data_IF_765569311268
#
_entry.id   IF_765569311268
#
_cell.length_a   1.000
_cell.length_b   1.000
_cell.length_c   1.000
_cell.angle_alpha   90.00
_cell.angle_beta   90.00
_cell.angle_gamma   90.00
#
_symmetry.space_group_name_H-M   'P 1'
#
loop_
_entity.id
_entity.type
_entity.pdbx_description
1 polymer ?
#
# COMPACT_ATOMS: atom_id res chain seq x y z
N UNK A 1 22.19 15.80 -63.45
CA UNK A 1 20.93 16.49 -63.27
C UNK A 1 20.19 15.85 -62.51
N UNK A 2 19.80 16.84 -61.14
CA UNK A 2 19.37 16.15 -60.39
C UNK A 2 20.38 15.55 -59.05
N UNK A 3 19.85 15.74 -57.83
CA UNK A 3 20.88 15.80 -56.47
C UNK A 3 20.28 14.49 -55.80
N UNK A 4 20.73 14.02 -55.02
CA UNK A 4 20.42 12.58 -54.05
C UNK A 4 19.25 12.99 -53.31
N UNK A 5 18.62 11.88 -53.03
CA UNK A 5 17.39 12.13 -51.38
C UNK A 5 17.89 10.63 -50.78
N UNK A 6 18.86 10.87 -49.85
CA UNK A 6 18.51 9.80 -48.68
C UNK A 6 17.23 9.77 -48.03
N UNK A 7 17.11 9.04 -48.00
CA UNK A 7 15.01 9.47 -46.80
C UNK A 7 15.57 8.12 -46.16
N UNK A 8 16.55 8.35 -44.89
CA UNK A 8 16.71 7.71 -43.91
C UNK A 8 15.34 7.95 -43.31
N UNK A 9 14.53 7.37 -43.57
CA UNK A 9 12.92 7.15 -42.25
C UNK A 9 13.97 6.53 -40.86
N UNK A 10 14.60 7.47 -40.19
CA UNK A 10 14.29 7.18 -39.07
C UNK A 10 13.05 7.23 -38.47
N UNK A 11 12.65 6.36 -38.42
CA UNK A 11 11.04 5.76 -37.56
C UNK A 11 12.15 6.16 -35.94
N UNK A 12 12.15 6.70 -35.30
CA UNK A 12 12.31 7.42 -34.15
C UNK A 12 10.83 7.30 -33.91
N UNK A 13 10.10 5.83 -34.12
CA UNK A 13 8.80 5.94 -32.86
C UNK A 13 9.44 6.02 -31.60
N UNK A 14 9.28 7.19 -30.97
CA UNK A 14 9.61 7.33 -29.42
C UNK A 14 8.51 6.56 -28.87
N UNK A 15 8.87 5.34 -29.16
CA UNK A 15 8.94 4.25 -27.53
C UNK A 15 9.47 4.78 -26.64
N UNK A 16 8.92 5.75 -25.66
CA UNK A 16 8.56 6.17 -24.24
C UNK A 16 9.26 4.94 -23.99
N UNK A 17 9.93 3.64 -23.99
CA UNK A 17 10.38 3.05 -23.30
C UNK A 17 10.33 3.72 -21.65
N UNK A 18 9.12 3.58 -20.85
CA UNK A 18 9.28 3.31 -19.48
C UNK A 18 9.45 2.10 -19.49
N UNK A 19 11.09 2.49 -19.25
CA UNK A 19 12.24 0.93 -18.60
C UNK A 19 10.75 0.99 -17.29
N UNK A 20 10.71 -0.32 -17.02
CA UNK A 20 9.51 -0.18 -15.93
C UNK A 20 9.90 0.07 -14.33
N UNK A 21 9.63 0.99 -13.56
CA UNK A 21 10.36 1.76 -12.62
C UNK A 21 10.01 0.48 -11.50
N UNK A 22 11.01 -0.21 -10.88
CA UNK A 22 10.97 -0.74 -9.70
C UNK A 22 10.09 -0.23 -8.52
N UNK A 23 9.66 -1.55 -7.98
CA UNK A 23 9.26 -0.79 -6.66
C UNK A 23 10.31 -0.16 -5.65
N UNK A 24 11.69 -0.42 -5.98
CA UNK A 24 12.52 -0.37 -5.18
C UNK A 24 12.97 0.92 -5.54
N UNK A 25 13.20 1.89 -6.66
CA UNK A 25 13.12 3.02 -7.08
C UNK A 25 11.95 3.79 -6.65
N UNK A 26 11.07 3.71 -6.78
CA UNK A 26 9.71 4.30 -6.13
C UNK A 26 10.00 4.15 -4.30
N UNK A 27 10.39 2.98 -3.83
CA UNK A 27 10.49 3.44 -2.57
C UNK A 27 11.55 4.17 -1.96
N UNK A 28 12.55 4.74 -3.15
CA UNK A 28 13.67 5.81 -2.53
C UNK A 28 13.34 6.90 -2.79
N UNK A 29 11.94 6.97 -3.68
CA UNK A 29 11.52 8.47 -3.55
C UNK A 29 10.71 9.31 -2.68
N UNK A 30 10.57 8.14 -1.89
CA UNK A 30 9.05 8.38 -0.95
C UNK A 30 9.59 9.35 -0.07
N UNK A 31 9.03 10.61 -0.01
CA UNK A 31 9.73 11.20 0.94
C UNK A 31 9.30 10.96 2.50
N UNK A 32 10.32 11.75 3.67
CA UNK A 32 10.33 11.46 5.15
C UNK A 32 8.65 11.52 5.58
N UNK A 33 8.29 12.48 5.18
CA UNK A 33 6.98 12.15 5.74
C UNK A 33 5.72 11.42 5.90
N UNK A 34 6.06 9.93 4.74
CA UNK A 34 5.42 9.06 4.51
C UNK A 34 6.47 7.63 5.33
N UNK A 35 7.72 7.40 5.17
CA UNK A 35 8.53 6.40 5.54
C UNK A 35 8.97 6.99 6.49
N UNK A 36 9.76 6.50 7.55
CA UNK A 36 10.79 7.04 8.78
C UNK A 36 12.24 7.78 7.61
N UNK A 37 12.76 8.62 8.66
CA UNK A 37 13.77 9.10 7.46
C UNK A 37 14.91 8.59 7.46
N UNK A 38 14.87 8.34 6.25
CA UNK A 38 16.03 7.06 6.40
C UNK A 38 17.44 7.89 4.92
N UNK A 39 18.03 7.66 4.92
CA UNK A 39 19.19 8.10 3.69
C UNK A 39 18.80 7.39 2.65
N UNK A 40 19.39 7.41 1.41
CA UNK A 40 19.20 6.65 0.94
C UNK A 40 20.26 5.09 0.74
N UNK A 41 21.51 5.17 1.41
CA UNK A 41 22.07 4.30 1.64
C UNK A 41 21.24 3.33 2.87
N UNK A 42 20.81 3.89 3.81
CA UNK A 42 20.04 3.34 4.47
C UNK A 42 18.83 2.64 4.12
N UNK A 43 18.05 2.83 3.16
CA UNK A 43 16.94 2.57 2.33
C UNK A 43 17.66 1.12 1.04
N UNK A 44 18.69 1.65 0.64
CA UNK A 44 19.84 0.37 0.18
C UNK A 44 20.10 -0.68 0.94
N UNK A 45 20.83 -0.58 2.12
CA UNK A 45 21.10 -1.61 3.25
C UNK A 45 19.73 -2.27 3.53
N UNK A 46 18.58 -1.48 3.53
CA UNK A 46 17.37 -2.31 3.95
C UNK A 46 16.81 -3.43 3.05
N UNK A 47 16.68 -2.44 1.98
CA UNK A 47 16.57 -3.39 0.41
C UNK A 47 17.42 -4.79 0.33
N UNK A 48 18.68 -4.41 0.89
CA UNK A 48 19.85 -5.59 0.34
C UNK A 48 19.51 -6.93 1.63
N UNK A 49 19.80 -6.31 3.04
CA UNK A 49 19.20 -6.84 4.44
C UNK A 49 18.37 -6.96 4.74
N UNK A 50 16.99 -6.64 4.58
CA UNK A 50 15.59 -7.80 5.07
C UNK A 50 15.16 -6.49 6.00
N UNK A 51 16.63 -5.82 6.77
CA UNK A 51 16.46 -5.25 8.01
C UNK A 51 17.37 -4.32 8.47
N UNK A 52 16.61 -3.09 9.27
CA UNK A 52 17.51 -2.05 8.93
C UNK A 52 17.36 -1.68 10.56
N UNK A 53 18.15 -1.36 11.86
CA UNK A 53 18.12 -1.04 13.17
C UNK A 53 18.60 0.84 13.10
N UNK A 54 17.72 1.89 13.53
CA UNK A 54 18.14 3.09 13.55
C UNK A 54 18.98 3.33 14.59
N UNK A 55 20.08 4.26 14.20
CA UNK A 55 21.42 4.44 15.50
C UNK A 55 21.44 5.47 16.20
N UNK A 56 20.06 6.23 15.96
CA UNK A 56 19.27 7.47 16.85
C UNK A 56 18.47 7.12 18.14
N UNK A 57 18.14 6.11 17.88
CA UNK A 57 16.98 5.77 19.14
C UNK A 57 17.34 5.84 20.68
N UNK A 58 16.81 6.52 21.53
CA UNK A 58 18.08 6.75 23.00
C UNK A 58 17.23 5.85 24.05
N UNK A 59 15.66 5.26 23.68
CA UNK A 59 15.37 4.74 24.95
C UNK A 59 15.10 3.15 23.93
N UNK A 60 14.48 2.59 22.99
CA UNK A 60 14.58 1.90 22.72
C UNK A 60 14.90 1.44 21.37
N UNK A 61 15.56 -0.29 20.96
CA UNK A 61 15.85 -0.24 19.80
C UNK A 61 14.83 -0.17 18.47
N UNK A 62 14.63 0.86 17.76
CA UNK A 62 14.07 1.09 16.72
C UNK A 62 14.42 0.12 15.76
N UNK A 63 13.47 -0.53 14.81
CA UNK A 63 13.52 -1.34 13.68
C UNK A 63 12.70 -1.11 12.84
N UNK A 64 13.17 -1.34 11.14
CA UNK A 64 12.53 -1.27 10.13
C UNK A 64 12.84 -2.92 10.01
N UNK A 65 12.15 -3.66 9.23
CA UNK A 65 11.74 -4.69 8.48
C UNK A 65 11.15 -4.24 7.27
N UNK A 66 11.50 -4.62 6.16
CA UNK A 66 11.26 -4.88 5.16
C UNK A 66 11.09 -6.57 4.31
N UNK A 67 9.93 -6.67 3.85
CA UNK A 67 9.40 -7.98 2.85
C UNK A 67 8.91 -7.50 1.82
N UNK A 68 9.79 -7.93 0.66
CA UNK A 68 9.45 -7.83 -0.94
C UNK A 68 8.88 -8.80 -1.68
N UNK A 69 8.01 -8.08 -2.42
CA UNK A 69 7.45 -9.38 -3.65
C UNK A 69 7.97 -8.70 -4.54
N UNK A 70 8.89 -8.81 -5.50
CA UNK A 70 9.28 -8.09 -6.53
C UNK A 70 8.48 -9.01 -7.66
N UNK A 71 8.11 -10.10 -7.81
CA UNK A 71 7.08 -10.46 -8.91
C UNK A 71 5.52 -10.29 -8.86
N UNK A 72 5.21 -9.22 -7.86
CA UNK A 72 4.01 -8.40 -7.47
C UNK A 72 3.82 -6.59 -7.54
N UNK A 73 5.18 -6.43 -7.59
CA UNK A 73 5.30 -4.92 -7.67
C UNK A 73 4.81 -4.60 -5.98
N UNK A 74 5.79 -5.49 -5.39
CA UNK A 74 5.00 -5.09 -3.46
C UNK A 74 6.41 -5.01 -2.53
N UNK A 75 6.27 -4.15 -1.81
CA UNK A 75 6.63 -3.87 -1.00
C UNK A 75 6.18 -3.59 0.63
N UNK A 76 6.32 -4.63 1.64
CA UNK A 76 5.96 -3.95 3.39
C UNK A 76 7.42 -3.53 4.05
N UNK A 77 6.73 -2.76 4.99
CA UNK A 77 8.01 -2.21 5.48
C UNK A 77 7.01 -2.31 6.91
N UNK A 78 7.52 -2.83 8.07
CA UNK A 78 7.63 -3.14 9.68
C UNK A 78 8.16 -2.46 10.21
N UNK A 79 7.53 -1.59 11.15
CA UNK A 79 8.48 -0.81 12.23
C UNK A 79 8.47 -1.01 13.54
N UNK A 80 8.85 -1.35 14.44
CA UNK A 80 8.32 -1.79 15.59
C UNK A 80 9.70 -1.84 16.74
N UNK A 81 9.84 -1.76 18.03
CA UNK A 81 10.18 -1.71 18.87
C UNK A 81 11.14 -3.70 19.77
N UNK A 82 11.93 -4.28 19.31
CA UNK A 82 12.06 -5.63 20.02
C UNK A 82 12.30 -5.60 21.10
N UNK A 83 12.71 -4.70 21.50
CA UNK A 83 13.09 -4.15 23.30
C UNK A 83 12.55 -3.85 24.14
N UNK A 84 11.04 -2.97 23.14
CA UNK A 84 10.79 -1.93 23.94
C UNK A 84 8.91 -1.58 23.70
N UNK A 85 8.00 -0.93 23.73
CA UNK A 85 7.03 -0.61 23.64
C UNK A 85 5.99 -1.71 22.31
N UNK A 86 5.22 -2.70 22.73
CA UNK A 86 4.99 -3.20 21.59
C UNK A 86 4.18 -2.91 20.37
N UNK A 87 3.92 -1.60 20.13
CA UNK A 87 3.91 -0.90 19.46
C UNK A 87 4.30 -1.05 18.08
N UNK A 88 3.43 -0.48 16.85
CA UNK A 88 4.46 -1.17 15.74
C UNK A 88 3.56 -0.26 14.35
N UNK A 89 3.99 -0.01 13.29
CA UNK A 89 3.16 0.69 11.92
C UNK A 89 3.92 -0.19 10.98
N UNK A 90 2.98 -0.94 9.98
CA UNK A 90 3.30 -1.34 8.66
C UNK A 90 3.04 -0.33 7.91
N UNK A 91 3.55 -0.52 6.54
CA UNK A 91 3.66 0.61 5.61
C UNK A 91 3.58 -0.62 4.21
N UNK A 92 3.00 -0.75 3.41
CA UNK A 92 2.36 -1.14 2.31
C UNK A 92 2.52 -0.29 1.03
N UNK A 93 3.52 -0.71 0.11
CA UNK A 93 3.39 0.07 -1.28
C UNK A 93 2.99 -1.06 -2.29
N UNK A 94 1.88 -1.01 -3.34
CA UNK A 94 2.19 -1.75 -4.49
C UNK A 94 1.78 -1.06 -5.51
N UNK A 95 3.11 -1.40 -6.46
CA UNK A 95 2.84 -0.82 -7.76
C UNK A 95 1.35 -1.14 -8.83
N UNK A 96 0.69 -0.23 -9.27
CA UNK A 96 -0.18 -0.82 -10.50
C UNK A 96 -0.09 -0.07 -12.01
N UNK A 97 -0.72 -0.39 -12.59
CA UNK A 97 -0.40 0.34 -14.25
C UNK A 97 -1.82 0.34 -14.65
N UNK A 98 -1.89 1.78 -15.46
CA UNK A 98 -2.97 2.02 -15.78
C UNK A 98 -3.46 1.24 -17.51
N UNK A 99 -4.41 1.65 -17.84
CA UNK A 99 -4.54 1.27 -19.22
C UNK A 99 -3.89 1.59 -20.35
N UNK A 100 -3.44 2.77 -20.25
CA UNK A 100 -2.31 3.75 -20.87
C UNK A 100 -1.00 3.30 -20.96
N UNK A 101 -0.67 2.43 -19.91
CA UNK A 101 0.45 1.68 -19.24
C UNK A 101 1.14 2.57 -18.25
N UNK A 102 0.44 3.68 -18.01
CA UNK A 102 1.10 4.94 -17.03
C UNK A 102 1.52 3.79 -15.27
N UNK A 103 2.32 4.10 -14.87
CA UNK A 103 2.06 3.55 -13.61
C UNK A 103 1.81 4.26 -12.15
N UNK A 104 1.44 3.97 -11.45
CA UNK A 104 0.86 4.10 -10.20
C UNK A 104 1.09 3.36 -8.97
N UNK A 105 1.34 4.57 -8.11
CA UNK A 105 1.59 3.53 -6.18
C UNK A 105 0.47 3.59 -5.43
N UNK A 106 -0.15 2.60 -4.67
CA UNK A 106 -1.17 2.78 -3.62
C UNK A 106 -0.33 2.90 -2.40
N UNK A 107 -0.40 3.42 -1.73
CA UNK A 107 0.32 3.87 -0.20
C UNK A 107 -0.47 3.07 1.03
N UNK A 108 -0.17 2.43 1.38
CA UNK A 108 -1.08 1.83 2.82
C UNK A 108 -0.67 2.12 4.27
N UNK A 109 -0.81 3.11 5.52
CA UNK A 109 -0.27 2.98 6.59
C UNK A 109 -1.56 2.44 7.71
N UNK A 110 -1.09 1.41 8.49
CA UNK A 110 -1.95 1.13 9.78
C UNK A 110 -0.81 0.72 10.88
N UNK A 111 -1.15 0.87 11.77
CA UNK A 111 -0.18 0.46 13.25
C UNK A 111 -0.80 0.67 14.46
N UNK A 112 -0.38 0.80 15.74
CA UNK A 112 -1.09 0.33 16.76
C UNK A 112 -0.36 -0.18 17.96
N UNK A 113 -1.25 -0.87 18.45
CA UNK A 113 -0.67 -2.17 19.56
C UNK A 113 -1.21 -3.68 19.02
N UNK A 114 -0.67 -5.02 19.01
CA UNK A 114 -1.40 -5.53 18.36
C UNK A 114 -2.66 -6.30 18.49
N UNK A 115 -2.93 -5.38 19.85
CA UNK A 115 -4.75 -5.71 20.37
C UNK A 115 -5.16 -4.35 20.25
N UNK A 116 -4.66 -3.40 19.40
CA UNK A 116 -5.52 -2.06 18.65
C UNK A 116 -4.94 -1.44 17.84
N UNK A 117 -5.38 -1.85 16.65
CA UNK A 117 -5.04 -1.17 15.58
C UNK A 117 -5.88 -0.40 14.65
N UNK A 118 -5.44 0.58 13.72
CA UNK A 118 -6.27 0.91 12.29
C UNK A 118 -5.55 1.74 11.42
N UNK A 119 -6.19 1.73 10.55
CA UNK A 119 -5.51 1.87 9.02
C UNK A 119 -5.59 3.69 9.62
N UNK A 120 -4.37 3.99 9.25
CA UNK A 120 -3.82 5.16 9.78
C UNK A 120 -4.35 6.00 8.09
N UNK A 121 -3.62 5.89 6.84
CA UNK A 121 -3.49 6.46 5.63
C UNK A 121 -3.81 5.62 4.67
N UNK A 122 -4.40 5.84 4.06
CA UNK A 122 -4.71 5.28 2.41
C UNK A 122 -4.40 6.68 1.60
N UNK A 123 -3.53 5.98 0.08
CA UNK A 123 -2.89 7.23 -0.55
C UNK A 123 -2.81 6.62 -1.84
N UNK A 124 -2.73 7.43 -2.63
CA UNK A 124 -2.50 7.13 -4.35
C UNK A 124 -1.79 7.86 -4.76
N UNK A 125 -0.77 7.86 -5.59
CA UNK A 125 0.66 8.15 -6.34
C UNK A 125 0.82 8.12 -7.45
N UNK A 126 0.68 9.00 -8.55
CA UNK A 126 1.65 8.73 -9.95
C UNK A 126 3.18 8.46 -9.75
N UNK A 127 4.17 8.30 -10.62
CA UNK A 127 5.12 8.32 -10.16
C UNK A 127 5.77 8.61 -11.73
N UNK A 128 6.52 9.65 -12.07
CA UNK A 128 7.21 10.40 -12.83
C UNK A 128 8.30 11.09 -12.81
N UNK A 129 9.68 10.64 -13.72
CA UNK A 129 10.85 11.60 -13.63
C UNK A 129 10.83 11.53 -12.03
N UNK A 130 11.28 10.80 -10.98
CA UNK A 130 11.41 10.55 -10.07
C UNK A 130 10.62 11.23 -9.11
N UNK A 131 9.45 11.37 -8.81
CA UNK A 131 8.36 12.55 -8.14
C UNK A 131 7.54 11.65 -7.97
N UNK A 132 6.88 12.15 -6.93
CA UNK A 132 5.37 11.29 -6.77
C UNK A 132 4.46 12.28 -6.28
N UNK A 133 3.72 12.13 -6.88
CA UNK A 133 2.62 13.55 -7.67
C UNK A 133 1.17 12.58 -6.69
N UNK A 134 0.55 13.24 -6.16
CA UNK A 134 -0.84 12.61 -4.95
C UNK A 134 -2.06 12.05 -6.17
N UNK A 135 -2.56 11.50 -6.19
CA UNK A 135 -3.74 11.01 -7.27
C UNK A 135 -4.74 11.12 -6.68
N UNK A 136 -6.30 12.03 -6.59
CA UNK A 136 -7.22 11.81 -5.97
C UNK A 136 -8.02 10.56 -6.72
N UNK A 137 -9.03 10.29 -5.71
CA UNK A 137 -10.55 9.26 -6.39
C UNK A 137 -10.18 7.92 -6.76
N UNK A 138 -9.31 6.98 -6.66
CA UNK A 138 -9.19 5.96 -7.67
C UNK A 138 -9.79 4.79 -7.27
N UNK A 139 -11.13 5.53 -6.60
CA UNK A 139 -11.96 4.02 -5.80
C UNK A 139 -12.12 3.27 -5.02
N UNK A 140 -10.72 3.88 -4.19
CA UNK A 140 -10.82 3.52 -2.60
C UNK A 140 -11.53 4.16 -1.82
N UNK A 141 -12.07 3.86 -1.01
CA UNK A 141 -12.91 4.15 0.10
C UNK A 141 -12.04 4.55 1.32
N UNK A 142 -11.41 5.50 1.94
CA UNK A 142 -10.80 5.87 3.10
C UNK A 142 -10.75 4.88 4.57
N UNK A 143 -12.49 4.44 4.63
CA UNK A 143 -12.79 4.19 5.98
C UNK A 143 -14.25 3.24 5.27
N UNK A 144 -14.69 1.87 5.97
CA UNK A 144 -15.77 1.06 5.48
C UNK A 144 -16.60 1.53 7.00
N UNK A 145 -18.06 1.61 6.85
CA UNK A 145 -18.95 1.66 8.19
C UNK A 145 -18.77 0.41 9.02
N UNK A 146 -18.60 0.15 10.27
CA UNK A 146 -18.74 -1.19 11.27
C UNK A 146 -20.17 -1.62 10.43
N UNK A 147 -21.28 -1.31 10.06
CA UNK A 147 -22.70 -1.75 10.03
C UNK A 147 -22.49 -2.63 8.54
N UNK A 148 -21.47 -2.25 7.56
CA UNK A 148 -21.34 -3.06 6.19
C UNK A 148 -20.70 -4.49 6.44
N UNK A 149 -19.78 -4.73 7.67
CA UNK A 149 -19.31 -6.29 8.23
C UNK A 149 -20.31 -7.05 9.01
N UNK A 150 -21.32 -6.49 9.59
CA UNK A 150 -22.52 -7.14 10.46
C UNK A 150 -23.57 -7.42 9.55
N UNK A 151 -24.11 -8.66 9.97
CA UNK A 151 -25.14 -9.16 9.96
C UNK A 151 -26.49 -8.46 10.48
N UNK A 152 -27.09 -7.97 9.29
CA UNK A 152 -28.74 -7.12 9.68
C UNK A 152 -29.64 -7.40 11.12
N UNK A 153 -29.58 -8.76 11.29
CA UNK A 153 -30.16 -8.80 13.16
C UNK A 153 -29.40 -8.32 14.32
N UNK A 154 -28.02 -8.32 13.63
CA UNK A 154 -27.38 -7.82 14.84
C UNK A 154 -27.29 -5.65 14.98
N UNK A 155 -27.71 -5.07 13.94
CA UNK A 155 -27.86 -4.41 14.18
C UNK A 155 -28.84 -3.65 14.65
N UNK A 156 -30.13 -4.57 14.95
CA UNK A 156 -30.86 -3.87 15.63
C UNK A 156 -30.69 -4.37 17.12
N UNK A 157 -30.18 -5.40 17.64
CA UNK A 157 -29.36 -5.48 18.97
C UNK A 157 -28.05 -4.43 19.45
N UNK A 158 -27.14 -3.62 18.40
CA UNK A 158 -26.35 -2.99 19.10
C UNK A 158 -26.48 -1.64 19.95
N UNK A 159 -27.66 -1.15 19.50
CA UNK A 159 -28.09 -0.38 20.92
C UNK A 159 -27.07 0.95 21.44
N UNK A 160 -26.54 1.35 20.16
CA UNK A 160 -25.69 2.80 20.26
C UNK A 160 -23.66 1.69 21.02
N UNK A 161 -24.03 0.62 21.37
CA UNK A 161 -22.73 0.16 21.30
C UNK A 161 -21.38 0.11 20.19
N UNK A 162 -20.63 1.11 20.34
CA UNK A 162 -19.53 1.07 19.46
C UNK A 162 -17.99 -0.67 19.51
N UNK A 163 -18.74 -1.66 18.32
CA UNK A 163 -17.87 -2.63 18.12
C UNK A 163 -16.22 -1.97 17.38
N UNK A 164 -15.59 -2.45 18.75
CA UNK A 164 -14.15 -2.07 17.80
C UNK A 164 -13.57 -3.35 17.29
N UNK A 165 -13.42 -3.00 16.01
CA UNK A 165 -12.41 -3.27 15.11
C UNK A 165 -11.45 -3.41 15.05
N UNK A 166 -10.24 -3.98 14.89
CA UNK A 166 -9.03 -3.40 14.07
C UNK A 166 -9.00 -3.22 12.28
N UNK A 167 -8.57 -2.58 11.93
CA UNK A 167 -8.88 -2.37 10.49
C UNK A 167 -7.69 -2.11 9.41
N UNK A 168 -7.02 -2.76 8.32
CA UNK A 168 -6.38 -2.55 7.34
C UNK A 168 -6.74 -2.59 6.37
N UNK A 169 -5.66 -1.80 5.58
CA UNK A 169 -5.80 -2.43 4.04
C UNK A 169 -4.55 -2.97 3.73
N UNK A 170 -4.78 -4.40 3.30
CA UNK A 170 -3.97 -4.73 2.47
C UNK A 170 -3.87 -4.98 0.86
N UNK A 171 -2.69 -4.26 0.59
CA UNK A 171 -1.88 -4.77 -0.73
C UNK A 171 -1.24 -6.11 -1.04
N UNK A 172 -0.90 -6.67 -0.05
CA UNK A 172 -0.39 -8.31 -0.33
C UNK A 172 -1.60 -9.20 -0.24
N UNK A 173 -2.30 -9.17 -1.66
CA UNK A 173 -3.65 -10.02 -2.03
C UNK A 173 -2.65 -11.23 -3.03
N UNK A 174 -3.77 -12.35 -3.06
CA UNK A 174 -3.93 -13.35 -4.12
C UNK A 174 -4.03 -13.45 -5.34
N UNK A 175 -4.47 -11.77 -5.70
CA UNK A 175 -4.55 -11.20 -7.03
C UNK A 175 -3.81 -9.56 -6.93
N UNK A 176 -3.39 -10.15 -8.13
CA UNK A 176 -2.04 -8.56 -8.26
C UNK A 176 -2.89 -7.67 -8.48
N UNK A 177 -4.13 -7.21 -9.10
CA UNK A 177 -5.41 -6.21 -9.17
C UNK A 177 -6.00 -5.82 -8.18
N UNK A 178 -6.14 -6.91 -7.34
CA UNK A 178 -6.97 -6.86 -5.65
C UNK A 178 -5.97 -5.58 -4.83
N UNK A 179 -6.85 -4.83 -4.10
CA UNK A 179 -6.33 -4.30 -3.10
C UNK A 179 -7.64 -4.74 -2.00
N UNK A 180 -7.27 -5.08 -0.61
CA UNK A 180 -8.00 -5.85 0.56
C UNK A 180 -8.77 -4.76 1.64
N UNK A 181 -10.19 -4.45 2.18
CA UNK A 181 -10.00 -3.84 3.23
C UNK A 181 -10.17 -4.66 4.05
N UNK A 182 -9.48 -4.69 5.46
CA UNK A 182 -9.88 -6.04 6.44
C UNK A 182 -10.33 -5.58 7.38
N UNK A 183 -10.82 -6.08 8.16
CA UNK A 183 -11.33 -6.13 9.66
C UNK A 183 -10.68 -6.97 10.74
N UNK A 184 -10.40 -6.77 11.81
CA UNK A 184 -10.13 -7.83 12.52
C UNK A 184 -10.56 -7.76 13.81
N UNK A 185 -11.99 -8.70 14.30
CA UNK A 185 -12.61 -8.68 15.23
C UNK A 185 -11.45 -9.00 16.52
N UNK A 186 -11.65 -7.84 17.85
CA UNK A 186 -11.02 -8.11 18.87
C UNK A 186 -11.82 -9.58 19.66
N UNK A 187 -12.87 -9.94 19.61
CA UNK A 187 -13.33 -10.82 20.56
C UNK A 187 -13.78 -12.06 19.76
N UNK A 188 -13.70 -13.24 20.03
CA UNK A 188 -14.28 -14.32 19.32
C UNK A 188 -15.77 -14.94 19.17
N UNK A 189 -16.65 -13.97 20.49
CA UNK A 189 -18.08 -13.84 19.89
C UNK A 189 -18.15 -12.24 18.58
N UNK A 190 -17.90 -11.86 18.58
CA UNK A 190 -17.99 -11.58 17.43
C UNK A 190 -17.83 -12.09 16.05
N UNK A 191 -17.23 -12.58 15.73
CA UNK A 191 -17.20 -14.00 14.48
C UNK A 191 -18.66 -13.74 14.22
N UNK A 192 -19.40 -14.32 15.47
CA UNK A 192 -20.77 -14.36 14.91
C UNK A 192 -21.64 -13.68 14.46
N UNK A 193 -21.31 -12.45 14.46
CA UNK A 193 -22.02 -11.15 14.15
C UNK A 193 -21.78 -10.82 12.91
N UNK A 194 -20.36 -11.11 12.62
CA UNK A 194 -19.29 -10.42 11.08
C UNK A 194 -20.24 -11.66 10.14
N UNK A 195 -20.57 -10.82 8.84
CA UNK A 195 -21.23 -11.23 7.75
C UNK A 195 -20.00 -11.38 6.71
N UNK A 196 -18.69 -10.63 6.91
CA UNK A 196 -18.02 -10.72 5.63
C UNK A 196 -16.83 -9.67 6.84
N UNK A 197 -15.39 -10.43 6.69
CA UNK A 197 -14.14 -10.08 7.31
C UNK A 197 -13.14 -8.42 6.07
N UNK A 198 -13.94 -9.04 4.88
CA UNK A 198 -12.79 -8.24 4.02
C UNK A 198 -13.89 -7.57 2.60
N UNK A 199 -13.62 -6.67 1.98
CA UNK A 199 -13.75 -6.14 1.05
C UNK A 199 -12.60 -6.09 -0.01
N UNK A 200 -13.22 -6.60 -1.07
CA UNK A 200 -11.67 -6.56 -1.96
C UNK A 200 -12.58 -5.45 -3.02
N UNK A 201 -10.92 -4.45 -3.73
CA UNK A 201 -11.62 -4.17 -4.84
C UNK A 201 -10.68 -4.23 -5.89
N UNK A 202 -10.80 -4.44 -7.12
CA UNK A 202 -10.39 -4.91 -7.81
C UNK A 202 -10.21 -3.61 -9.26
N UNK A 203 -8.80 -3.61 -9.29
CA UNK A 203 -8.12 -2.93 -10.07
C UNK A 203 -8.62 -3.29 -11.61
N UNK A 204 -9.35 -2.20 -12.26
CA UNK A 204 -9.72 -2.27 -13.70
C UNK A 204 -9.22 -1.97 -15.24
N UNK A 205 -8.46 -0.79 -14.42
CA UNK A 205 -7.07 -0.28 -15.71
C UNK A 205 -7.31 1.35 -15.58
N UNK A 206 -8.48 1.40 -14.58
CA UNK A 206 -9.06 3.21 -14.85
C UNK A 206 -9.43 3.49 -13.32
N UNK A 207 -10.14 2.41 -12.56
CA UNK A 207 -10.53 2.27 -10.94
C UNK A 207 -10.56 1.45 -10.48
N UNK A 208 -10.08 1.47 -9.22
CA UNK A 208 -11.05 0.22 -8.37
C UNK A 208 -12.31 0.41 -7.97
N UNK A 209 -12.85 -0.61 -8.28
CA UNK A 209 -14.31 -1.58 -8.30
C UNK A 209 -14.63 -2.18 -6.89
N UNK A 210 -15.66 -2.38 -6.04
CA UNK A 210 -15.70 -3.12 -5.48
C UNK A 210 -15.83 -4.42 -6.04
N UNK A 211 -14.99 -5.77 -5.64
CA UNK A 211 -15.88 -7.09 -6.16
C UNK A 211 -17.06 -7.68 -5.52
N UNK A 212 -18.10 -7.83 -5.91
CA UNK A 212 -19.37 -8.42 -5.50
C UNK A 212 -18.89 -9.84 -4.62
N UNK A 213 -19.13 -10.08 -3.25
CA UNK A 213 -18.34 -11.19 -2.51
C UNK A 213 -19.81 -12.14 -2.86
#
# INVERSE_FOLDING_TARGET
MKKPIILLFLIFHGTSFCIGQTIQEIFKSFPSTYIPEMTNEAKDSLLKNGTYIFPKAEDYMETMKADYWTENNYIRLEYYFPDGPSGFFIIELKKFQKNDGTPFVVYSKFGGSPKAFDQHVLLTFSYENNTLEPIKDLGLPKTIETKEFLKEKILDSLDGKKLKMNTSYSLKTKDNNCVQYNIYPEIYLYHEWVKTEKFSYIWNGERFEPKEN
#
